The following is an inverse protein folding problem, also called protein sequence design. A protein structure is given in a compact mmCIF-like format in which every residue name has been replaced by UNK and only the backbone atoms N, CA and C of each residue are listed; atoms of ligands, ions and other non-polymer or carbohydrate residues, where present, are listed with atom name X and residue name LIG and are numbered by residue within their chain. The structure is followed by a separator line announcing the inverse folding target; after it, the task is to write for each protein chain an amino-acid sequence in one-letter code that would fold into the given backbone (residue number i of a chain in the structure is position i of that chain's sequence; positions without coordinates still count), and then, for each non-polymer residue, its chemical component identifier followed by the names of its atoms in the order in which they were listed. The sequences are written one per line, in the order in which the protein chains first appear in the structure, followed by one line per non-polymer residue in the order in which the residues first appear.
data_IF_333363534736
#
_entry.id   IF_333363534736
#
_cell.length_a   1.000
_cell.length_b   1.000
_cell.length_c   1.000
_cell.angle_alpha   90.00
_cell.angle_beta   90.00
_cell.angle_gamma   90.00
#
_symmetry.space_group_name_H-M   'P 1'
#
loop_
_entity.id
_entity.type
_entity.pdbx_description
1 polymer ?
#
# COMPACT_ATOMS: atom_id res chain seq x y z
N UNK A 1 16.88 33.64 -22.22
CA UNK A 1 15.69 33.68 -21.20
C UNK A 1 14.67 33.88 -22.04
N UNK A 2 13.77 32.93 -20.93
CA UNK A 2 12.61 32.65 -21.75
C UNK A 2 11.60 33.11 -20.58
N UNK A 3 10.70 34.21 -21.21
CA UNK A 3 9.64 34.82 -20.06
C UNK A 3 8.26 34.49 -19.55
N UNK A 4 7.81 34.45 -18.54
CA UNK A 4 6.72 33.76 -18.09
C UNK A 4 5.46 34.54 -18.85
N UNK A 5 4.55 32.98 -19.59
CA UNK A 5 3.32 33.21 -19.96
C UNK A 5 1.99 33.56 -19.12
N UNK A 6 1.52 34.51 -18.45
CA UNK A 6 0.20 34.61 -17.54
C UNK A 6 -1.07 33.94 -18.28
N UNK A 7 -2.10 33.24 -17.25
CA UNK A 7 -2.96 33.13 -17.65
C UNK A 7 -4.12 34.11 -17.44
N UNK A 8 -4.76 34.19 -18.73
CA UNK A 8 -6.14 35.27 -19.26
C UNK A 8 -7.38 34.27 -19.50
N UNK A 9 -8.21 34.31 -18.50
CA UNK A 9 -10.12 33.89 -19.15
C UNK A 9 -10.68 34.29 -19.47
N UNK A 10 -11.28 34.52 -20.78
CA UNK A 10 -12.28 34.99 -21.31
C UNK A 10 -13.54 34.14 -21.66
N UNK A 11 -14.52 34.50 -21.53
CA UNK A 11 -15.74 33.59 -21.53
C UNK A 11 -16.43 34.24 -22.72
N UNK A 12 -17.30 33.34 -23.80
CA UNK A 12 -18.27 33.37 -24.46
C UNK A 12 -18.12 31.73 -24.99
N UNK A 13 -19.76 31.42 -25.48
CA UNK A 13 -21.49 32.01 -24.94
C UNK A 13 -22.46 31.09 -25.62
N UNK A 14 -23.39 30.62 -25.07
CA UNK A 14 -24.66 30.51 -25.24
C UNK A 14 -24.67 29.15 -26.39
N UNK A 15 -25.65 28.46 -25.96
CA UNK A 15 -26.83 27.62 -26.99
C UNK A 15 -27.91 27.05 -26.07
N UNK A 16 -29.13 27.01 -27.41
CA UNK A 16 -30.22 27.24 -26.43
C UNK A 16 -31.00 25.81 -27.85
N UNK A 17 -32.10 25.61 -27.39
CA UNK A 17 -33.73 25.77 -26.48
C UNK A 17 -34.30 24.22 -26.13
N UNK A 18 -35.31 24.34 -25.17
CA UNK A 18 -36.50 23.95 -24.76
C UNK A 18 -36.80 21.94 -25.42
N UNK A 19 -37.47 21.42 -24.49
CA UNK A 19 -38.94 21.19 -24.05
C UNK A 19 -38.50 20.83 -23.13
N UNK A 20 -40.01 20.81 -21.92
CA UNK A 20 -40.96 20.20 -21.29
C UNK A 20 -40.39 19.53 -20.01
N UNK A 21 -40.77 19.52 -18.82
CA UNK A 21 -42.10 20.31 -17.93
C UNK A 21 -41.85 20.10 -16.60
N UNK A 22 -42.06 21.29 -16.29
CA UNK A 22 -42.06 21.40 -14.58
C UNK A 22 -43.41 21.01 -13.58
N UNK A 23 -42.90 20.76 -12.80
CA UNK A 23 -43.98 21.01 -11.23
C UNK A 23 -43.08 21.15 -10.34
N UNK A 24 -43.84 22.02 -9.65
CA UNK A 24 -42.94 22.33 -8.05
C UNK A 24 -44.28 22.19 -7.44
N UNK A 25 -44.23 21.74 -5.91
CA UNK A 25 -44.85 21.43 -4.63
C UNK A 25 -45.18 22.76 -4.05
N UNK A 26 -46.04 23.45 -4.28
CA UNK A 26 -46.65 25.09 -3.41
C UNK A 26 -46.16 24.99 -1.95
N UNK A 27 -46.51 25.76 -1.02
CA UNK A 27 -46.42 25.85 0.04
C UNK A 27 -47.73 26.61 0.90
N UNK A 28 -48.90 25.54 1.49
CA UNK A 28 -49.83 26.19 2.25
C UNK A 28 -49.54 25.60 3.65
N UNK A 29 -50.01 25.84 4.72
CA UNK A 29 -50.20 26.07 5.88
C UNK A 29 -51.52 25.06 6.10
N UNK A 30 -51.68 24.51 7.25
CA UNK A 30 -52.72 24.00 7.85
C UNK A 30 -52.39 23.38 9.24
N UNK A 31 -53.46 23.99 10.55
CA UNK A 31 -52.92 23.57 12.04
C UNK A 31 -53.94 22.36 12.64
N UNK A 32 -53.29 21.80 13.17
CA UNK A 32 -54.16 21.25 14.32
C UNK A 32 -55.20 20.77 14.37
N UNK A 33 -55.89 19.40 14.13
CA UNK A 33 -56.74 19.24 15.30
C UNK A 33 -56.26 17.77 15.86
N UNK A 34 -56.25 17.22 16.90
CA UNK A 34 -55.72 16.05 17.85
C UNK A 34 -56.93 14.73 17.81
N UNK A 35 -56.59 13.64 17.23
CA UNK A 35 -57.83 12.45 18.10
C UNK A 35 -56.18 11.18 18.30
N UNK A 36 -56.72 10.22 19.22
CA UNK A 36 -55.31 9.58 19.62
C UNK A 36 -55.96 8.02 19.20
N UNK A 37 -54.95 7.41 18.91
CA UNK A 37 -55.08 6.07 18.84
C UNK A 37 -53.65 5.30 18.94
N UNK A 38 -53.31 3.97 19.45
CA UNK A 38 -52.59 3.21 20.02
C UNK A 38 -51.14 2.86 19.24
N UNK A 39 -50.21 3.00 19.37
CA UNK A 39 -48.85 2.84 19.07
C UNK A 39 -48.71 1.10 18.27
N UNK A 40 -48.67 1.43 16.48
CA UNK A 40 -48.18 -0.02 16.17
C UNK A 40 -46.85 -0.08 16.35
N UNK A 41 -46.31 -1.14 16.87
CA UNK A 41 -45.00 -1.44 17.02
C UNK A 41 -44.40 -1.77 15.88
N UNK A 42 -42.99 -0.93 14.99
CA UNK A 42 -42.96 -0.84 13.77
C UNK A 42 -41.39 -2.45 14.13
N UNK A 43 -42.02 -3.34 13.40
CA UNK A 43 -41.06 -4.59 13.35
C UNK A 43 -39.96 -3.83 12.43
N UNK A 44 -39.11 -3.37 13.17
CA UNK A 44 -37.62 -3.13 12.12
C UNK A 44 -37.24 -4.44 10.97
N UNK A 45 -37.44 -4.92 10.06
CA UNK A 45 -37.25 -6.30 8.90
C UNK A 45 -35.91 -6.09 8.71
N UNK A 46 -34.86 -6.08 9.57
CA UNK A 46 -33.26 -6.06 9.13
C UNK A 46 -33.36 -6.98 7.82
N UNK A 47 -32.44 -5.99 6.87
CA UNK A 47 -32.30 -6.38 5.78
C UNK A 47 -30.86 -8.07 5.81
N UNK A 48 -31.22 -9.14 5.08
CA UNK A 48 -30.21 -9.82 4.79
C UNK A 48 -28.39 -9.12 4.78
N UNK A 49 -27.52 -9.43 5.32
CA UNK A 49 -26.40 -9.11 5.07
C UNK A 49 -25.76 -9.14 3.80
N UNK A 50 -25.01 -8.72 2.73
CA UNK A 50 -25.06 -8.86 1.18
C UNK A 50 -23.72 -10.24 1.33
N UNK A 51 -23.84 -10.46 0.41
CA UNK A 51 -22.14 -12.19 0.59
C UNK A 51 -20.73 -10.91 0.97
N UNK A 52 -21.06 -10.12 0.03
CA UNK A 52 -19.24 -9.28 1.20
C UNK A 52 -19.56 -9.17 2.33
N UNK A 53 -20.27 -8.61 2.73
CA UNK A 53 -20.35 -8.73 4.25
C UNK A 53 -20.45 -9.93 5.20
N UNK A 54 -21.18 -10.85 4.83
CA UNK A 54 -20.99 -12.68 5.22
C UNK A 54 -19.63 -12.93 5.07
N UNK A 55 -18.73 -13.09 3.63
CA UNK A 55 -17.72 -13.17 3.69
C UNK A 55 -16.37 -12.33 4.64
N UNK A 56 -16.60 -11.36 4.96
CA UNK A 56 -16.02 -10.39 5.89
C UNK A 56 -16.16 -10.45 6.84
N UNK A 57 -17.33 -11.41 7.57
CA UNK A 57 -17.97 -12.15 8.69
C UNK A 57 -17.19 -12.96 9.23
N UNK A 58 -16.84 -13.99 8.13
CA UNK A 58 -15.80 -14.91 8.75
C UNK A 58 -14.31 -14.78 8.88
N UNK A 59 -13.68 -15.32 10.01
CA UNK A 59 -12.38 -14.96 9.81
C UNK A 59 -11.36 -15.42 9.56
N UNK A 60 -10.71 -14.65 8.93
CA UNK A 60 -9.61 -15.19 8.19
C UNK A 60 -8.56 -15.12 9.21
N UNK A 61 -7.69 -16.43 8.94
CA UNK A 61 -6.43 -17.15 9.40
C UNK A 61 -5.58 -16.33 8.88
N UNK A 62 -4.80 -16.37 9.53
CA UNK A 62 -3.33 -15.12 9.11
C UNK A 62 -2.30 -16.41 8.93
N UNK A 63 -1.49 -17.22 8.72
CA UNK A 63 -0.59 -17.97 8.58
C UNK A 63 0.78 -17.10 8.25
N UNK A 64 1.61 -16.83 8.84
CA UNK A 64 3.00 -16.46 8.88
C UNK A 64 4.05 -17.71 7.72
N UNK A 65 4.38 -17.17 6.70
CA UNK A 65 5.52 -17.97 5.77
C UNK A 65 6.40 -17.57 5.68
N UNK A 66 6.95 -16.78 5.87
CA UNK A 66 8.35 -15.68 5.73
C UNK A 66 8.69 -14.52 6.76
N UNK A 67 9.83 -14.97 7.37
CA UNK A 67 10.13 -13.48 8.02
C UNK A 67 12.21 -13.17 7.67
N UNK A 68 12.03 -11.91 7.95
CA UNK A 68 13.37 -11.27 8.31
C UNK A 68 13.78 -10.42 9.07
N UNK A 69 14.99 -10.22 9.40
CA UNK A 69 14.68 -9.10 9.80
C UNK A 69 16.79 -8.58 9.81
N UNK A 70 17.10 -7.23 9.87
CA UNK A 70 18.21 -6.23 9.64
C UNK A 70 18.09 -5.67 10.67
N UNK A 71 19.61 -5.28 11.32
CA UNK A 71 19.79 -4.49 12.43
C UNK A 71 19.64 -2.80 11.66
N UNK A 72 19.18 -1.93 12.61
CA UNK A 72 19.17 -0.04 11.91
C UNK A 72 20.32 0.03 12.14
N UNK A 73 21.15 1.12 11.56
CA UNK A 73 22.05 2.56 11.94
C UNK A 73 22.05 3.01 12.84
N UNK A 74 23.08 3.39 13.82
CA UNK A 74 22.66 4.80 14.40
C UNK A 74 22.06 6.14 13.78
N UNK A 75 22.73 5.89 12.47
CA UNK A 75 22.40 7.13 12.00
C UNK A 75 20.73 7.37 11.72
N UNK A 76 20.39 8.96 12.43
CA UNK A 76 18.88 8.94 12.14
C UNK A 76 18.16 9.20 11.19
N UNK A 77 18.99 9.95 9.81
CA UNK A 77 18.15 9.89 8.61
C UNK A 77 18.65 9.07 8.25
N UNK A 78 19.23 7.92 7.93
CA UNK A 78 18.83 6.89 7.24
C UNK A 78 17.94 6.36 8.14
N UNK A 79 17.58 6.33 9.08
CA UNK A 79 16.95 5.29 9.46
C UNK A 79 15.06 6.13 9.57
N UNK A 80 15.13 7.47 9.49
CA UNK A 80 13.68 8.34 8.82
C UNK A 80 13.40 7.36 7.68
N UNK A 81 14.77 7.33 6.46
CA UNK A 81 14.69 6.95 5.18
C UNK A 81 13.72 4.85 5.36
N UNK A 82 14.40 4.19 6.12
CA UNK A 82 14.19 3.02 6.19
C UNK A 82 12.59 3.43 6.78
N UNK A 83 12.04 4.02 7.53
CA UNK A 83 10.87 3.63 8.43
C UNK A 83 10.13 4.07 7.47
N UNK A 84 9.93 5.25 6.07
CA UNK A 84 9.24 6.16 5.22
C UNK A 84 9.19 4.66 4.03
N UNK A 85 10.40 3.94 3.99
CA UNK A 85 10.16 2.97 2.91
C UNK A 85 9.13 1.80 3.20
N UNK A 86 9.52 1.41 4.49
CA UNK A 86 9.23 0.14 5.74
C UNK A 86 7.36 0.91 5.42
N UNK A 87 6.85 1.61 6.00
CA UNK A 87 5.89 2.52 5.67
C UNK A 87 4.60 2.01 4.75
N UNK A 88 5.63 2.05 3.33
CA UNK A 88 5.01 2.19 2.01
C UNK A 88 4.91 0.47 1.80
N UNK A 89 5.86 -0.27 2.28
CA UNK A 89 5.88 -1.77 1.97
C UNK A 89 4.31 -2.43 3.10
N UNK A 90 4.57 -1.92 3.62
CA UNK A 90 3.75 -2.30 5.14
C UNK A 90 2.02 -2.21 5.03
N UNK A 91 1.44 -3.88 4.97
CA UNK A 91 -0.18 -3.89 5.05
C UNK A 91 -0.36 -4.14 3.04
N UNK A 92 0.63 -4.32 2.20
CA UNK A 92 0.44 -4.69 0.81
C UNK A 92 0.24 -6.15 0.91
N UNK A 93 -0.56 -6.21 0.11
CA UNK A 93 -1.56 -7.27 -0.38
C UNK A 93 -1.43 -7.96 -1.57
N UNK A 94 -0.64 -9.17 -1.75
CA UNK A 94 0.05 -9.84 -3.20
C UNK A 94 -0.69 -10.84 -3.94
N UNK A 95 -1.87 -10.65 -4.66
CA UNK A 95 -2.79 -11.92 -5.06
C UNK A 95 -2.09 -13.08 -5.55
N UNK A 96 -2.87 -13.80 -5.65
CA UNK A 96 -2.21 -15.58 -6.21
C UNK A 96 -1.55 -14.96 -7.82
N UNK A 97 -0.63 -15.39 -8.03
CA UNK A 97 -0.15 -15.14 -9.32
C UNK A 97 0.19 -13.67 -9.69
N UNK A 98 0.20 -12.78 -8.70
CA UNK A 98 0.46 -11.33 -8.77
C UNK A 98 2.14 -11.21 -8.70
N UNK A 99 2.99 -9.82 -9.31
CA UNK A 99 4.21 -10.01 -9.05
C UNK A 99 4.26 -8.53 -8.54
N UNK A 100 4.37 -8.42 -7.21
CA UNK A 100 4.56 -7.54 -6.56
C UNK A 100 6.68 -6.77 -6.72
N UNK A 101 6.08 -5.35 -7.23
CA UNK A 101 7.55 -4.65 -7.72
C UNK A 101 8.01 -3.63 -6.24
N UNK A 102 9.17 -3.19 -5.70
CA UNK A 102 9.46 -2.62 -4.84
C UNK A 102 9.16 -0.97 -5.42
N UNK A 103 10.16 -0.86 -6.51
CA UNK A 103 9.99 0.63 -6.94
C UNK A 103 8.41 1.20 -7.14
N UNK A 104 7.66 0.22 -7.68
CA UNK A 104 6.44 0.83 -7.68
C UNK A 104 5.58 1.01 -6.70
N UNK A 105 5.66 0.09 -5.50
CA UNK A 105 5.28 0.44 -4.26
C UNK A 105 5.73 1.81 -3.33
N UNK A 106 7.18 1.96 -3.00
CA UNK A 106 7.60 3.00 -2.71
C UNK A 106 7.75 4.12 -3.51
N UNK A 107 7.98 4.07 -5.06
CA UNK A 107 7.95 5.30 -6.00
C UNK A 107 9.49 6.22 -5.74
N UNK A 108 9.82 6.88 -6.02
CA UNK A 108 10.62 7.71 -5.89
C UNK A 108 10.78 8.52 -5.07
N UNK A 109 12.30 8.22 -4.22
CA UNK A 109 12.68 9.14 -3.46
C UNK A 109 12.65 10.88 -3.40
N UNK A 110 11.98 11.28 -2.67
CA UNK A 110 11.93 13.05 -2.47
C UNK A 110 11.93 13.67 -1.30
N UNK A 111 12.08 15.14 -0.85
CA UNK A 111 12.38 15.73 0.41
C UNK A 111 10.41 15.70 0.44
N UNK A 112 9.58 16.03 -0.19
CA UNK A 112 8.18 15.91 -0.16
C UNK A 112 7.44 14.76 0.90
N UNK A 113 8.25 13.93 0.50
CA UNK A 113 7.65 12.39 1.18
C UNK A 113 8.71 12.42 2.55
N UNK A 114 9.60 13.05 2.74
CA UNK A 114 10.31 13.59 4.15
C UNK A 114 11.76 12.73 4.13
N UNK A 115 11.67 12.30 2.94
CA UNK A 115 13.55 11.20 3.03
C UNK A 115 14.39 12.75 3.18
N UNK A 116 15.31 12.37 3.76
CA UNK A 116 16.59 12.62 4.25
C UNK A 116 17.89 12.34 3.25
N UNK A 117 18.55 13.14 2.81
CA UNK A 117 20.02 12.45 2.65
C UNK A 117 20.75 11.37 3.41
N UNK A 118 20.89 10.65 2.64
CA UNK A 118 21.92 9.54 3.47
C UNK A 118 22.77 8.70 2.27
N UNK A 119 23.95 7.75 3.37
CA UNK A 119 24.58 7.17 2.39
C UNK A 119 24.15 6.16 1.82
N UNK A 120 24.04 6.06 0.16
CA UNK A 120 24.12 5.10 -0.77
C UNK A 120 25.33 4.80 -1.81
N UNK A 121 24.88 3.24 -2.69
CA UNK A 121 26.06 3.20 -3.12
C UNK A 121 25.99 3.97 -4.81
N UNK A 122 26.72 3.92 -5.28
CA UNK A 122 26.59 4.52 -6.87
C UNK A 122 28.20 4.43 -7.78
N UNK A 123 28.12 3.64 -8.37
CA UNK A 123 29.63 3.52 -9.28
C UNK A 123 30.35 2.78 -8.99
N UNK A 124 30.19 1.89 -7.64
CA UNK A 124 31.26 1.47 -6.92
C UNK A 124 31.64 2.51 -5.68
N UNK A 125 31.44 3.38 -5.19
CA UNK A 125 31.36 4.07 -4.28
C UNK A 125 30.61 4.84 -3.57
N UNK A 126 30.55 5.36 -2.23
CA UNK A 126 29.50 5.62 -1.71
C UNK A 126 29.56 6.99 -1.43
N UNK A 127 28.03 7.08 -1.73
CA UNK A 127 27.90 8.89 -2.02
C UNK A 127 26.88 9.20 -1.04
N UNK A 128 26.44 10.47 -0.69
CA UNK A 128 25.28 10.97 0.11
C UNK A 128 24.30 11.26 -1.32
N UNK A 129 23.06 10.41 -1.02
CA UNK A 129 21.90 10.90 -1.65
C UNK A 129 20.41 10.70 -0.97
N UNK A 130 19.67 11.15 -1.76
CA UNK A 130 18.20 11.57 -1.21
C UNK A 130 17.40 9.76 -0.93
N UNK A 131 17.12 9.32 0.36
CA UNK A 131 16.15 7.98 0.62
C UNK A 131 17.52 7.25 0.62
N UNK A 132 19.06 7.36 0.61
CA UNK A 132 19.87 6.35 1.56
C UNK A 132 19.44 5.55 2.63
N UNK A 133 19.47 4.46 2.34
CA UNK A 133 18.96 3.45 2.96
C UNK A 133 17.76 2.04 2.80
N UNK A 134 17.20 2.98 1.86
CA UNK A 134 16.13 2.17 1.19
C UNK A 134 16.48 0.72 0.53
N UNK A 135 17.52 0.49 0.14
CA UNK A 135 17.94 -0.62 -0.19
C UNK A 135 17.58 -1.97 1.00
N UNK A 136 18.18 -1.42 2.29
CA UNK A 136 18.48 -2.74 3.30
C UNK A 136 16.32 -2.88 3.51
N UNK A 137 15.96 -2.32 2.71
CA UNK A 137 14.21 -2.30 3.15
C UNK A 137 13.81 -3.26 1.96
N UNK A 138 14.45 -3.47 0.89
CA UNK A 138 14.38 -4.54 -0.19
C UNK A 138 14.81 -5.34 0.01
N UNK A 139 15.83 -5.61 0.64
CA UNK A 139 16.88 -6.64 1.04
C UNK A 139 16.14 -7.63 1.65
N UNK A 140 15.65 -6.84 3.34
CA UNK A 140 14.94 -7.27 4.49
C UNK A 140 13.57 -7.75 3.52
N UNK A 141 12.96 -7.42 2.88
CA UNK A 141 12.03 -8.09 1.87
C UNK A 141 12.65 -9.48 1.28
N UNK A 142 13.35 -9.52 0.51
CA UNK A 142 13.85 -10.06 -0.52
C UNK A 142 14.35 -11.84 0.76
N UNK A 143 14.84 -11.52 1.79
CA UNK A 143 15.16 -12.25 2.70
C UNK A 143 13.96 -13.22 2.95
N UNK A 144 12.90 -11.99 3.72
CA UNK A 144 11.46 -13.04 3.95
C UNK A 144 11.01 -13.65 2.99
N UNK A 145 11.01 -12.80 2.00
CA UNK A 145 11.02 -13.71 0.59
C UNK A 145 11.59 -14.90 -0.21
N UNK A 146 12.66 -14.87 0.28
CA UNK A 146 13.31 -16.31 0.15
C UNK A 146 12.91 -17.33 1.46
N UNK A 147 12.39 -16.96 2.60
CA UNK A 147 12.07 -17.37 3.40
C UNK A 147 10.80 -18.49 3.55
N UNK A 148 10.08 -17.26 2.45
CA UNK A 148 8.91 -18.23 2.22
C UNK A 148 8.75 -18.94 1.11
N UNK A 149 9.80 -19.08 0.25
CA UNK A 149 9.95 -19.83 -0.88
C UNK A 149 8.86 -19.34 -1.79
N UNK A 150 8.56 -18.08 -2.21
CA UNK A 150 8.52 -17.31 -3.10
C UNK A 150 9.16 -17.09 -4.41
N UNK A 151 8.46 -17.28 -5.47
CA UNK A 151 9.08 -16.67 -6.93
C UNK A 151 10.15 -15.66 -6.67
N UNK A 152 11.05 -15.42 -6.67
CA UNK A 152 11.87 -14.32 -7.53
C UNK A 152 11.83 -13.49 -8.72
N UNK A 153 11.36 -12.43 -9.40
CA UNK A 153 11.27 -12.36 -10.14
C UNK A 153 12.58 -11.47 -10.90
N UNK A 154 12.84 -10.52 -10.23
CA UNK A 154 14.06 -9.72 -10.19
C UNK A 154 14.81 -9.07 -9.24
N UNK A 155 16.51 -9.32 -9.00
CA UNK A 155 16.99 -9.01 -8.25
C UNK A 155 18.02 -8.47 -8.37
N UNK A 156 18.66 -7.56 -8.19
CA UNK A 156 20.23 -6.89 -8.39
C UNK A 156 21.27 -7.19 -6.97
N UNK A 157 22.60 -7.15 -7.52
CA UNK A 157 23.29 -7.13 -6.22
C UNK A 157 23.80 -5.71 -5.79
N UNK A 158 24.32 -5.24 -5.05
CA UNK A 158 24.83 -3.73 -5.09
C UNK A 158 25.94 -4.03 -5.62
N UNK A 159 27.29 -3.08 -6.34
CA UNK A 159 28.73 -3.09 -6.93
C UNK A 159 29.18 -3.24 -5.15
N UNK A 160 29.08 -2.99 -3.89
CA UNK A 160 29.97 -3.13 -2.73
C UNK A 160 29.70 -4.29 -1.98
N UNK A 161 30.41 -4.42 -1.12
CA UNK A 161 29.22 -5.44 -0.23
C UNK A 161 28.55 -4.10 0.96
N UNK A 162 27.28 -4.86 1.75
CA UNK A 162 26.45 -4.02 2.28
C UNK A 162 27.00 -4.58 3.95
N UNK A 163 26.62 -3.45 5.00
CA UNK A 163 27.03 -4.41 6.28
C UNK A 163 25.93 -5.29 7.04
N UNK A 164 24.78 -4.70 6.56
CA UNK A 164 23.46 -5.38 7.22
C UNK A 164 22.98 -7.04 6.71
N UNK A 165 23.76 -7.65 5.55
CA UNK A 165 23.54 -9.11 5.44
C UNK A 165 24.67 -9.35 5.27
N UNK A 166 24.71 -10.62 5.03
CA UNK A 166 25.95 -11.53 4.40
C UNK A 166 26.27 -11.22 2.52
N UNK A 167 27.62 -11.23 2.18
CA UNK A 167 27.03 -11.02 1.18
C UNK A 167 26.04 -11.93 0.01
N UNK A 168 25.96 -11.26 -1.36
CA UNK A 168 25.15 -12.19 -2.07
C UNK A 168 23.49 -12.45 -1.60
N UNK A 169 22.97 -11.69 -0.46
CA UNK A 169 21.86 -12.08 0.24
C UNK A 169 21.31 -10.42 0.16
N UNK A 170 21.95 -9.50 -0.41
CA UNK A 170 21.47 -8.05 -0.66
C UNK A 170 20.65 -8.53 -1.88
N UNK A 171 19.56 -7.00 -1.86
CA UNK A 171 18.78 -6.54 -2.79
C UNK A 171 18.40 -5.20 -3.35
N UNK A 172 19.79 -4.82 -3.82
CA UNK A 172 19.92 -3.12 -4.54
C UNK A 172 18.61 -2.85 -5.38
N UNK A 173 18.34 -1.84 -5.17
CA UNK A 173 16.73 -1.18 -5.83
C UNK A 173 17.64 0.05 -6.65
N UNK A 174 17.20 1.04 -7.38
CA UNK A 174 17.74 2.38 -7.77
C UNK A 174 16.65 2.68 -8.98
N UNK A 175 15.52 3.49 -8.93
CA UNK A 175 14.27 3.63 -9.61
C UNK A 175 14.95 4.26 -10.68
N UNK A 176 16.27 5.05 -10.82
CA UNK A 176 16.50 5.75 -11.54
C UNK A 176 16.62 5.50 -13.10
N UNK A 177 17.20 4.31 -12.89
CA UNK A 177 18.25 3.20 -13.53
C UNK A 177 17.30 2.04 -14.08
N UNK A 178 15.94 2.44 -13.08
CA UNK A 178 15.09 0.77 -13.37
C UNK A 178 15.72 -0.55 -12.75
N UNK A 179 16.60 -0.56 -11.69
CA UNK A 179 17.03 -1.56 -11.27
C UNK A 179 15.17 -1.77 -9.53
N UNK A 180 14.95 -3.00 -10.15
CA UNK A 180 13.91 -3.26 -8.85
C UNK A 180 13.80 -4.58 -7.98
N UNK A 181 13.77 -4.90 -6.95
CA UNK A 181 13.13 -6.01 -7.08
C UNK A 181 11.53 -6.39 -6.52
N UNK A 182 11.19 -7.93 -7.67
CA UNK A 182 10.17 -8.08 -7.81
C UNK A 182 10.20 -9.48 -7.65
N UNK A 183 9.07 -9.75 -6.60
CA UNK A 183 8.74 -11.39 -6.67
C UNK A 183 7.37 -11.81 -6.64
N UNK A 184 6.91 -12.92 -6.99
CA UNK A 184 5.53 -13.61 -7.42
C UNK A 184 4.90 -14.13 -6.36
N UNK A 185 3.64 -13.93 -5.68
CA UNK A 185 2.99 -14.67 -5.04
C UNK A 185 2.65 -15.81 -5.91
N UNK A 186 3.39 -16.95 -5.76
CA UNK A 186 3.37 -18.27 -5.92
C UNK A 186 2.34 -19.20 -5.29
N UNK A 187 1.42 -19.07 -4.83
CA UNK A 187 0.56 -19.58 -3.49
C UNK A 187 -0.80 -19.18 -3.82
N UNK A 188 -1.84 -20.18 -3.13
CA UNK A 188 -3.28 -20.00 -3.80
C UNK A 188 -4.24 -18.72 -2.95
N UNK A 189 -3.30 -18.06 -2.05
CA UNK A 189 -4.04 -17.23 -1.14
C UNK A 189 -3.35 -15.76 -1.02
N UNK A 190 -4.04 -14.95 -0.71
CA UNK A 190 -2.89 -13.51 -0.81
C UNK A 190 -2.12 -13.31 -0.14
N UNK A 191 -0.84 -12.92 -0.16
CA UNK A 191 -0.07 -12.96 0.73
C UNK A 191 0.10 -10.91 1.03
N UNK A 192 0.13 -11.12 1.92
CA UNK A 192 -0.11 -10.03 2.94
C UNK A 192 1.59 -9.68 3.69
N UNK A 193 2.22 -8.35 3.15
CA UNK A 193 3.66 -8.08 3.70
C UNK A 193 3.44 -6.95 4.88
N UNK A 194 4.35 -7.19 6.09
CA UNK A 194 3.89 -6.57 7.42
C UNK A 194 5.37 -6.20 7.23
N UNK A 195 5.44 -4.83 7.66
CA UNK A 195 6.79 -4.41 7.55
C UNK A 195 6.99 -3.49 8.87
N UNK A 196 7.89 -3.36 9.53
CA UNK A 196 7.96 -2.89 10.93
C UNK A 196 9.06 -2.37 11.24
N UNK A 197 9.64 -1.30 12.15
CA UNK A 197 11.12 -1.06 13.19
C UNK A 197 10.44 -1.14 14.98
N UNK A 198 11.13 -1.99 14.96
CA UNK A 198 10.92 -2.75 16.45
C UNK A 198 12.23 -3.09 17.51
N UNK A 199 12.82 -2.63 18.23
CA UNK A 199 13.76 -3.18 19.15
C UNK A 199 15.17 -2.73 18.42
N UNK A 200 15.43 -2.03 17.85
CA UNK A 200 16.75 -1.46 16.97
C UNK A 200 17.06 -2.33 15.93
N UNK A 201 15.77 -2.82 15.21
CA UNK A 201 15.40 -4.26 13.83
C UNK A 201 14.68 -3.06 13.10
N UNK A 202 15.08 -3.47 11.56
CA UNK A 202 13.96 -3.60 10.86
C UNK A 202 13.30 -5.52 10.86
N UNK A 203 11.93 -5.29 10.99
CA UNK A 203 11.63 -6.95 10.61
C UNK A 203 10.18 -6.57 9.43
N UNK A 204 10.53 -7.70 8.71
CA UNK A 204 9.96 -7.87 7.43
C UNK A 204 8.67 -9.49 7.54
N UNK A 205 7.50 -10.00 7.83
CA UNK A 205 6.69 -10.72 7.77
C UNK A 205 5.93 -10.82 6.76
N UNK A 206 5.96 -11.86 5.91
CA UNK A 206 4.84 -12.35 5.24
C UNK A 206 4.04 -13.57 5.68
N UNK A 207 2.54 -12.77 5.18
CA UNK A 207 1.50 -13.99 5.83
C UNK A 207 0.54 -14.15 4.80
N UNK A 208 0.27 -15.48 4.54
CA UNK A 208 -1.05 -16.04 3.73
C UNK A 208 -2.24 -15.41 5.14
N UNK A 209 -3.22 -14.92 3.83
CA UNK A 209 -4.62 -14.45 4.46
C UNK A 209 -5.26 -15.80 4.12
N UNK A 210 -5.30 -16.91 4.78
CA UNK A 210 -6.49 -18.24 4.40
C UNK A 210 -8.25 -17.71 4.68
N UNK A 211 -8.36 -17.79 3.22
CA UNK A 211 -9.81 -18.19 3.08
C UNK A 211 -10.44 -19.71 3.89
N UNK A 212 -11.66 -19.32 4.92
CA UNK A 212 -11.86 -20.53 6.06
C UNK A 212 -12.82 -21.46 4.66
N UNK A 213 -12.58 -22.15 3.96
CA UNK A 213 -13.26 -23.15 3.03
C UNK A 213 -13.66 -24.08 3.78
N UNK A 214 -14.94 -23.27 3.68
CA UNK A 214 -16.24 -24.62 4.27
C UNK A 214 -16.79 -25.67 3.46
N UNK A 215 -15.77 -26.63 4.03
CA UNK A 215 -16.23 -27.74 3.54
C UNK A 215 -17.47 -28.23 3.62
N UNK A 216 -18.30 -27.49 2.91
CA UNK A 216 -19.78 -28.11 2.26
C UNK A 216 -19.21 -29.63 1.62
N UNK A 217 -19.81 -30.63 2.69
CA UNK A 217 -19.77 -31.79 2.35
C UNK A 217 -20.12 -32.22 0.79
N UNK A 218 -20.02 -33.69 0.34
CA UNK A 218 -20.14 -34.40 -0.75
C UNK A 218 -20.25 -35.12 -0.33
#
# INVERSE_FOLDING_TARGET
MRKYMRILIAGMGLVIMLSGGYMAIDKTKAQANAQTHPAQRTTVVKSNPTSEEVLRSFPHEEVMIGQASTQLPASKSYVTNIQIASNAINNQVVQPGETFSFNKVTGFPTADKGYQPGPGISNGQVVQMLGGGICQVSTTLYDSVLNANLEVVERYPHSLPVSYVPRGKDAMVYIEEGYDFQFKNTTTEPVIIKSSLQGGKLVVTLWEQKSHSSSAAL
#
